data_IF_922657214522
#
_entry.id   IF_922657214522
#
_cell.length_a   1.000
_cell.length_b   1.000
_cell.length_c   1.000
_cell.angle_alpha   90.00
_cell.angle_beta   90.00
_cell.angle_gamma   90.00
#
_symmetry.space_group_name_H-M   'P 1'
#
loop_
_entity.id
_entity.type
_entity.pdbx_description
1 polymer ?
#
# COMPACT_ATOMS: atom_id res chain seq x y z
N UNK A 1 4.53 -18.24 5.43
CA UNK A 1 4.05 -17.02 5.64
C UNK A 1 4.48 -16.47 4.26
N UNK A 2 3.40 -16.24 4.04
CA UNK A 2 3.35 -15.34 2.51
C UNK A 2 3.66 -13.83 2.53
N UNK A 3 4.27 -13.17 1.98
CA UNK A 3 4.42 -12.02 1.53
C UNK A 3 2.79 -11.41 0.54
N UNK A 4 2.00 -11.02 0.77
CA UNK A 4 1.15 -9.96 -0.23
C UNK A 4 0.88 -8.68 -0.46
N UNK A 5 0.84 -8.46 -1.68
CA UNK A 5 1.30 -6.70 -2.35
C UNK A 5 -0.16 -6.32 -2.89
N UNK A 6 -0.67 -5.75 -1.72
CA UNK A 6 -2.19 -5.60 -2.52
C UNK A 6 -2.07 -4.12 -3.12
N UNK A 7 -2.32 -3.92 -4.43
CA UNK A 7 -2.02 -2.61 -5.11
C UNK A 7 -3.34 -2.10 -5.83
N UNK A 8 -2.54 -0.80 -6.47
CA UNK A 8 -3.74 -0.26 -7.69
C UNK A 8 -3.44 -0.82 -8.59
N UNK A 9 -4.63 -0.77 -9.46
CA UNK A 9 -4.26 -1.07 -11.21
C UNK A 9 -3.44 0.51 -12.24
N UNK A 10 -3.48 1.40 -11.67
CA UNK A 10 -2.95 2.26 -12.56
C UNK A 10 -1.48 2.26 -12.88
N UNK A 11 -1.22 3.54 -13.11
CA UNK A 11 0.30 3.99 -13.06
C UNK A 11 1.63 4.24 -12.08
N UNK A 12 0.49 4.65 -11.00
CA UNK A 12 1.02 5.06 -9.65
C UNK A 12 1.20 3.54 -8.85
N UNK A 13 0.18 2.75 -8.34
CA UNK A 13 -0.24 1.64 -8.33
C UNK A 13 0.03 0.88 -8.49
N UNK A 14 0.68 0.32 -9.91
CA UNK A 14 1.83 -0.47 -10.49
C UNK A 14 3.31 -0.06 -10.19
N UNK A 15 3.69 1.60 -10.40
CA UNK A 15 4.89 1.39 -9.92
C UNK A 15 5.09 0.83 -8.57
N UNK A 16 4.40 1.67 -7.32
CA UNK A 16 4.61 1.38 -6.03
C UNK A 16 4.56 -0.29 -5.91
N UNK A 17 3.70 -0.51 -6.41
CA UNK A 17 3.84 -2.42 -5.78
C UNK A 17 4.98 -3.04 -6.69
N UNK A 18 5.71 -2.58 -8.10
CA UNK A 18 6.59 -3.22 -8.48
C UNK A 18 8.04 -2.39 -7.41
N UNK A 19 7.85 -1.72 -6.58
CA UNK A 19 8.82 -1.17 -6.05
C UNK A 19 8.78 -1.77 -5.07
N UNK A 20 7.68 -2.51 -3.95
CA UNK A 20 7.34 -3.28 -2.73
C UNK A 20 7.39 -4.60 -2.90
N UNK A 21 7.51 -4.80 -4.62
CA UNK A 21 7.77 -6.41 -4.68
C UNK A 21 9.67 -6.38 -5.07
N UNK A 22 10.41 -5.52 -5.71
CA UNK A 22 11.65 -5.37 -5.60
C UNK A 22 12.27 -5.49 -4.28
N UNK A 23 11.76 -5.47 -3.00
CA UNK A 23 11.92 -5.07 -1.84
C UNK A 23 11.66 -6.43 -1.02
N UNK A 24 10.55 -6.64 -1.59
CA UNK A 24 10.49 -8.25 -0.97
C UNK A 24 9.96 -9.54 -2.21
N UNK A 25 11.29 -9.92 -2.80
CA UNK A 25 11.17 -11.13 -3.59
C UNK A 25 10.55 -12.30 -3.02
N UNK A 26 9.95 -12.39 -4.31
CA UNK A 26 8.95 -14.08 -4.17
C UNK A 26 7.76 -13.36 -3.17
N UNK A 27 7.12 -12.61 -3.33
CA UNK A 27 6.12 -11.46 -2.97
C UNK A 27 5.16 -11.89 -3.73
N UNK A 28 3.69 -12.09 -3.31
CA UNK A 28 2.69 -12.32 -4.20
C UNK A 28 2.27 -10.69 -4.77
N UNK A 29 1.57 -10.39 -5.59
CA UNK A 29 1.24 -9.38 -6.14
C UNK A 29 -0.81 -9.72 -6.38
N UNK A 30 -0.85 -8.76 -5.45
CA UNK A 30 -2.68 -8.84 -6.22
C UNK A 30 -3.52 -7.74 -6.31
N UNK A 31 -3.67 -7.08 -7.77
CA UNK A 31 -4.23 -5.98 -7.65
C UNK A 31 -5.23 -5.98 -7.37
N UNK A 32 -6.17 -4.55 -6.97
CA UNK A 32 -7.34 -4.25 -5.83
C UNK A 32 -7.46 -2.61 -6.37
N UNK A 33 -8.86 -2.23 -5.83
CA UNK A 33 -9.63 -1.19 -5.72
C UNK A 33 -9.87 -0.67 -4.06
N UNK A 34 -10.24 0.10 -4.04
CA UNK A 34 -10.95 0.61 -2.67
C UNK A 34 -11.92 -0.29 -2.07
N UNK A 35 -12.96 -0.40 -2.56
CA UNK A 35 -14.01 -1.03 -2.73
C UNK A 35 -14.14 -3.01 -2.69
N UNK A 36 -13.16 -3.80 -3.38
CA UNK A 36 -12.92 -4.69 -3.48
C UNK A 36 -11.68 -5.23 -1.98
N UNK A 37 -10.57 -4.01 -1.69
CA UNK A 37 -9.79 -4.32 -0.53
C UNK A 37 -10.33 -5.54 0.57
N UNK A 38 -11.42 -5.41 1.09
CA UNK A 38 -11.56 -6.19 2.07
C UNK A 38 -11.90 -7.52 2.09
N UNK A 39 -12.26 -7.36 0.58
CA UNK A 39 -12.98 -8.79 0.07
C UNK A 39 -11.46 -9.47 -0.17
N UNK A 40 -11.06 -9.17 -1.18
CA UNK A 40 -9.69 -9.50 -1.80
C UNK A 40 -8.40 -9.63 -0.41
N UNK A 41 -8.64 -8.93 0.80
CA UNK A 41 -8.08 -9.73 1.61
C UNK A 41 -8.21 -10.81 2.72
N UNK A 42 -9.55 -11.54 1.83
CA UNK A 42 -9.32 -13.05 2.50
C UNK A 42 -8.73 -13.92 1.88
N UNK A 43 -7.61 -13.57 1.11
CA UNK A 43 -6.48 -14.30 0.81
C UNK A 43 -5.82 -14.21 2.10
N UNK A 44 -5.21 -13.45 2.53
CA UNK A 44 -4.33 -13.60 3.88
C UNK A 44 -4.82 -14.60 4.92
N UNK A 45 -3.74 -15.26 4.77
CA UNK A 45 -3.61 -15.99 6.55
C UNK A 45 -3.21 -15.38 7.71
N UNK A 46 -3.70 -16.29 8.53
CA UNK A 46 -2.72 -15.74 9.87
C UNK A 46 -0.92 -16.10 9.73
N UNK A 47 -0.41 -15.17 10.48
CA UNK A 47 1.09 -14.61 9.78
C UNK A 47 1.71 -14.31 9.20
N UNK A 48 0.83 -14.23 7.69
CA UNK A 48 1.42 -13.30 6.78
C UNK A 48 1.97 -12.04 6.51
N UNK A 49 2.39 -11.40 5.73
CA UNK A 49 2.62 -9.98 5.66
C UNK A 49 1.80 -9.77 5.00
N UNK A 50 0.91 -8.31 4.84
CA UNK A 50 0.75 -7.56 3.87
C UNK A 50 1.30 -6.19 4.04
N UNK A 51 1.35 -5.76 2.54
CA UNK A 51 2.13 -4.77 2.10
C UNK A 51 0.63 -3.96 1.19
N UNK A 52 0.06 -2.69 1.49
CA UNK A 52 -0.85 -2.07 0.62
C UNK A 52 -0.15 -1.25 0.38
N UNK A 53 -0.64 -0.85 -1.17
CA UNK A 53 0.06 0.11 -1.74
C UNK A 53 -1.07 1.04 -2.87
N UNK A 54 -1.55 2.53 -2.62
CA UNK A 54 -2.04 2.99 -3.12
C UNK A 54 -3.87 2.84 -3.46
N UNK A 55 -4.23 2.36 -2.72
CA UNK A 55 -5.52 2.14 -2.01
C UNK A 55 -6.17 2.50 -0.74
N UNK A 56 -7.15 4.10 -1.45
CA UNK A 56 -7.88 4.53 -0.63
C UNK A 56 -8.78 3.90 0.19
N UNK A 57 -8.83 3.96 1.64
CA UNK A 57 -10.02 3.38 2.11
C UNK A 57 -11.41 3.68 2.16
N UNK A 58 -12.20 2.81 1.34
CA UNK A 58 -14.12 2.83 1.50
C UNK A 58 -14.45 2.77 2.90
N UNK A 59 -15.43 4.32 2.72
CA UNK A 59 -16.30 4.62 4.14
C UNK A 59 -17.27 3.56 4.07
N UNK A 60 -17.41 3.22 3.19
CA UNK A 60 -18.84 2.38 3.27
C UNK A 60 -18.21 0.78 3.78
N UNK A 61 -16.78 0.44 3.73
CA UNK A 61 -16.08 -0.69 4.65
C UNK A 61 -14.84 -0.72 5.41
N UNK A 62 -15.00 0.92 5.77
CA UNK A 62 -14.44 1.31 6.71
C UNK A 62 -14.30 0.19 8.16
N UNK A 63 -15.14 0.22 9.03
CA UNK A 63 -14.98 -0.40 10.00
C UNK A 63 -14.30 -1.91 9.71
N UNK A 64 -14.93 -2.60 8.56
CA UNK A 64 -14.36 -3.99 8.11
C UNK A 64 -13.16 -4.20 8.10
N UNK A 65 -12.63 -3.29 7.19
CA UNK A 65 -11.22 -2.97 6.61
C UNK A 65 -10.60 -3.06 8.31
N UNK A 66 -10.62 -1.61 9.23
CA UNK A 66 -9.66 -1.57 10.78
C UNK A 66 -9.94 -3.24 11.24
N UNK A 67 -11.10 -3.35 11.46
CA UNK A 67 -10.77 -4.60 11.96
C UNK A 67 -10.46 -5.93 11.05
N UNK A 68 -10.15 -5.68 9.96
CA UNK A 68 -8.78 -6.86 9.25
C UNK A 68 -7.60 -6.71 9.30
N UNK A 69 -7.74 -5.51 9.23
CA UNK A 69 -6.29 -4.98 9.51
C UNK A 69 -5.60 -5.02 11.18
N UNK A 70 -6.44 -4.88 11.97
CA UNK A 70 -6.06 -5.59 13.17
C UNK A 70 -6.08 -6.84 13.52
N UNK A 71 -6.46 -7.70 12.81
CA UNK A 71 -6.60 -9.64 12.88
C UNK A 71 -5.24 -9.43 12.30
N UNK A 72 -4.75 -9.19 10.94
CA UNK A 72 -3.47 -9.68 10.08
C UNK A 72 -2.71 -9.01 11.04
N UNK A 73 -2.33 -8.47 11.66
CA UNK A 73 -1.43 -7.80 12.86
C UNK A 73 -1.18 -7.68 14.34
N UNK A 74 -1.98 -8.78 14.83
CA UNK A 74 -2.19 -10.02 15.82
C UNK A 74 -1.11 -10.82 16.03
N UNK A 75 -1.14 -11.00 14.30
CA UNK A 75 -0.10 -12.62 13.89
C UNK A 75 0.96 -12.31 13.00
N UNK A 76 0.55 -11.50 11.80
CA UNK A 76 1.47 -10.92 10.46
C UNK A 76 1.62 -9.47 10.95
N UNK A 77 2.22 -9.25 9.55
CA UNK A 77 2.43 -7.21 9.82
C UNK A 77 1.72 -6.97 8.65
N UNK A 78 1.48 -5.64 8.74
CA UNK A 78 0.69 -4.75 7.68
C UNK A 78 1.25 -3.40 7.71
N UNK A 79 1.26 -3.23 6.37
CA UNK A 79 2.12 -1.85 6.07
C UNK A 79 1.21 -1.32 4.92
N UNK A 80 0.81 -0.53 5.43
CA UNK A 80 -0.22 0.86 5.04
C UNK A 80 0.41 1.74 3.95
N UNK A 81 1.06 2.15 2.72
CA UNK A 81 1.14 3.52 2.03
C UNK A 81 -0.06 3.59 1.21
N UNK A 82 -0.25 5.11 1.52
CA UNK A 82 -1.19 5.82 0.06
C UNK A 82 -0.84 7.37 0.30
N UNK A 83 -1.35 8.21 -0.50
CA UNK A 83 -1.80 9.35 -0.55
C UNK A 83 -2.99 9.68 -0.67
N UNK A 84 -4.37 8.91 -1.02
CA UNK A 84 -5.60 9.46 -1.06
C UNK A 84 -6.02 10.24 0.45
N UNK A 85 -7.24 11.02 0.50
CA UNK A 85 -7.76 11.47 1.80
C UNK A 85 -8.44 10.53 2.50
N UNK A 86 -8.03 10.21 3.70
CA UNK A 86 -8.81 9.25 4.78
C UNK A 86 -10.53 9.41 4.50
N UNK A 87 -11.11 8.81 5.34
CA UNK A 87 -12.19 8.89 5.27
C UNK A 87 -12.51 9.82 6.68
N UNK A 88 -13.69 10.32 6.61
CA UNK A 88 -14.20 11.77 7.81
C UNK A 88 -13.37 10.63 9.05
N UNK A 89 -12.98 11.70 10.19
CA UNK A 89 -12.91 10.86 11.43
C UNK A 89 -11.74 10.24 11.72
N UNK A 90 -10.86 9.40 10.24
CA UNK A 90 -10.08 8.82 10.75
C UNK A 90 -8.59 9.78 10.65
N UNK A 91 -8.00 9.30 11.36
CA UNK A 91 -6.67 9.48 11.46
C UNK A 91 -5.32 8.16 10.99
N UNK A 92 -4.62 8.93 10.32
CA UNK A 92 -3.37 7.57 9.94
C UNK A 92 -2.71 6.83 10.83
N UNK A 93 -2.57 7.03 12.61
CA UNK A 93 -2.20 6.75 13.69
C UNK A 93 -3.43 5.54 14.34
N UNK A 94 -5.06 6.19 13.54
CA UNK A 94 -5.94 4.82 14.15
C UNK A 94 -5.33 3.55 12.91
N UNK A 95 -4.87 3.90 11.99
CA UNK A 95 -4.99 2.54 10.70
C UNK A 95 -3.96 1.80 11.73
N UNK A 96 -4.26 0.38 11.93
CA UNK A 96 -3.36 -0.40 12.57
C UNK A 96 -1.54 -0.81 11.58
N UNK A 97 -1.07 -1.51 12.43
CA UNK A 97 0.07 -1.51 11.43
C UNK A 97 1.60 -0.28 11.15
N UNK A 98 1.84 -0.44 10.15
CA UNK A 98 3.02 0.79 10.41
C UNK A 98 2.44 1.04 8.53
N UNK A 99 1.85 2.45 9.15
CA UNK A 99 1.09 3.49 8.24
C UNK A 99 2.16 4.87 7.50
N UNK A 100 2.00 4.80 6.46
CA UNK A 100 2.83 6.10 5.90
C UNK A 100 1.74 6.31 4.90
N UNK A 101 1.12 7.72 5.55
CA UNK A 101 0.09 8.54 4.48
C UNK A 101 0.93 10.00 4.64
N UNK A 102 0.67 10.14 3.20
CA UNK A 102 1.60 11.46 2.90
C UNK A 102 0.24 11.92 1.62
N UNK A 103 -0.10 13.24 1.60
CA UNK A 103 -1.08 13.78 0.71
C UNK A 103 -0.49 14.64 -0.65
N UNK A 104 1.33 14.74 0.06
CA UNK A 104 1.90 15.77 -0.74
C UNK A 104 3.15 14.90 -2.03
N UNK A 105 2.75 13.85 -1.95
CA UNK A 105 3.85 12.44 -2.34
C UNK A 105 2.62 11.61 -3.17
N UNK A 106 3.22 11.03 -4.58
CA UNK A 106 2.33 9.70 -4.87
C UNK A 106 2.84 8.61 -4.25
N UNK A 107 1.93 7.48 -4.36
CA UNK A 107 1.88 6.27 -3.11
C UNK A 107 3.28 5.37 -3.53
N UNK A 108 3.72 5.80 -5.04
CA UNK A 108 5.39 4.75 -5.23
C UNK A 108 6.52 5.64 -4.78
N UNK A 109 6.30 7.18 -4.69
CA UNK A 109 7.10 7.76 -3.94
C UNK A 109 7.48 7.16 -2.25
N UNK A 110 6.45 6.89 -1.70
CA UNK A 110 6.28 6.82 -0.70
C UNK A 110 6.82 5.41 -0.02
N UNK A 111 6.17 4.74 -1.48
CA UNK A 111 7.27 3.29 -1.14
C UNK A 111 8.38 3.09 -1.48
N UNK A 112 9.06 3.81 -2.10
CA UNK A 112 10.28 3.95 -2.85
C UNK A 112 10.52 4.25 -1.19
N UNK A 113 10.42 5.40 -0.90
CA UNK A 113 11.58 6.37 0.11
C UNK A 113 11.67 5.36 1.72
N UNK A 114 10.51 4.53 1.69
CA UNK A 114 10.09 3.66 2.74
C UNK A 114 11.55 2.20 2.53
N UNK A 115 11.56 1.79 1.61
CA UNK A 115 12.30 0.89 1.09
C UNK A 115 13.31 0.99 0.32
N UNK A 116 13.93 2.41 -0.17
CA UNK A 116 14.98 2.53 -0.76
C UNK A 116 16.21 1.88 0.43
N UNK A 117 16.75 1.45 0.75
CA UNK A 117 17.34 0.85 1.58
C UNK A 117 17.98 -0.51 1.50
N UNK A 118 16.43 -0.96 0.83
CA UNK A 118 16.28 -2.88 0.13
C UNK A 118 16.45 -2.84 -0.92
N UNK A 119 16.06 -1.84 -1.83
CA UNK A 119 16.41 -1.85 -3.18
C UNK A 119 17.60 -0.68 -3.83
N UNK A 120 17.63 -1.36 -5.19
CA UNK A 120 18.95 -0.47 -6.09
C UNK A 120 18.43 1.16 -6.40
N UNK A 121 19.03 2.08 -6.10
CA UNK A 121 18.82 2.89 -6.77
C UNK A 121 18.07 3.08 -7.94
N UNK A 122 18.15 2.17 -8.96
CA UNK A 122 17.32 2.26 -10.22
C UNK A 122 16.10 2.35 -10.17
N UNK A 123 15.50 1.77 -9.16
CA UNK A 123 14.11 1.65 -8.60
C UNK A 123 13.21 2.73 -8.34
N UNK A 124 14.20 3.95 -8.13
CA UNK A 124 13.52 5.04 -8.69
C UNK A 124 13.07 6.10 -9.51
N UNK A 125 13.32 4.86 -10.33
CA UNK A 125 12.73 5.25 -11.73
C UNK A 125 11.58 4.89 -11.45
N UNK A 126 10.92 4.05 -11.32
CA UNK A 126 10.20 3.05 -11.36
C UNK A 126 8.75 4.47 -10.00
N UNK A 127 9.56 4.64 -9.07
CA UNK A 127 8.78 6.15 -8.04
C UNK A 127 8.72 7.36 -9.22
N UNK A 128 9.35 7.48 -9.66
CA UNK A 128 9.51 8.77 -10.92
C UNK A 128 8.23 8.43 -11.68
N UNK A 129 8.22 7.44 -12.66
CA UNK A 129 7.09 6.41 -13.32
C UNK A 129 5.47 6.88 -12.90
N UNK A 130 5.67 6.32 -11.71
CA UNK A 130 4.30 6.65 -10.75
C UNK A 130 3.75 7.92 -10.42
N UNK A 131 4.70 8.77 -10.24
CA UNK A 131 4.76 10.16 -9.43
C UNK A 131 4.02 10.66 -10.54
N UNK A 132 4.61 10.88 -12.02
CA UNK A 132 4.44 11.42 -13.23
C UNK A 132 2.57 10.64 -13.88
N UNK A 133 2.61 9.48 -13.72
CA UNK A 133 1.40 8.99 -13.63
C UNK A 133 0.12 9.65 -12.86
N UNK A 134 0.95 9.55 -11.92
CA UNK A 134 -0.33 10.67 -10.62
C UNK A 134 -0.45 11.67 -11.33
N UNK A 135 0.24 12.52 -11.72
CA UNK A 135 0.42 13.79 -12.11
C UNK A 135 1.04 14.55 -11.07
N UNK A 136 1.50 14.03 -10.00
CA UNK A 136 2.54 14.43 -8.76
C UNK A 136 3.93 15.30 -10.06
N UNK A 137 3.92 15.54 -11.00
CA UNK A 137 4.80 16.04 -11.53
C UNK A 137 5.29 17.58 -11.74
N UNK A 138 4.41 18.23 -11.00
CA UNK A 138 4.38 20.02 -11.28
C UNK A 138 5.67 20.26 -10.25
N UNK A 139 6.91 20.16 -11.92
CA UNK A 139 8.30 20.70 -11.74
C UNK A 139 7.91 22.09 -12.10
#
# INVERSE_FOLDING_TARGET
MTVWIFTHGDGDGVCAGAVALAANPDAKVFFTHPFGLLGDLNQVREGDTVIICDIALSEMHLEGLIERFKTIEKTGLLHYFDHHPLPEGLRAEDIPGVTIHRLDASASEIVYSYFKEKVGVLQSRAAIYGAISDYADNT
#
